data_IF_686680681336
#
_entry.id   IF_686680681336
#
_cell.length_a   1.000
_cell.length_b   1.000
_cell.length_c   1.000
_cell.angle_alpha   90.00
_cell.angle_beta   90.00
_cell.angle_gamma   90.00
#
_symmetry.space_group_name_H-M   'P 1'
#
loop_
_entity.id
_entity.type
_entity.pdbx_description
1 polymer ?
#
# COMPACT_ATOMS: atom_id res chain seq x y z
N UNK A 1 2.35 7.09 8.90
CA UNK A 1 2.86 5.41 9.04
C UNK A 1 3.85 4.49 7.97
N UNK A 2 3.84 3.44 8.25
CA UNK A 2 4.51 2.52 7.06
C UNK A 2 3.56 1.65 7.08
N UNK A 3 3.34 1.26 5.29
CA UNK A 3 2.81 0.45 4.95
C UNK A 3 2.62 -0.72 5.95
N UNK A 4 4.09 -1.28 6.50
CA UNK A 4 3.99 -2.73 7.17
C UNK A 4 3.22 -2.41 8.46
N UNK A 5 3.16 -1.75 8.79
CA UNK A 5 2.10 -1.18 10.10
C UNK A 5 0.59 -1.50 10.01
N UNK A 6 0.60 -1.64 8.52
CA UNK A 6 -1.22 -1.30 8.32
C UNK A 6 -2.09 -2.12 9.03
N UNK A 7 -3.32 -2.24 9.40
CA UNK A 7 -4.07 -3.44 9.73
C UNK A 7 -5.35 -3.72 8.29
N UNK A 8 -5.42 -5.02 8.53
CA UNK A 8 -6.56 -5.42 7.85
C UNK A 8 -7.77 -4.67 7.80
N UNK A 9 -8.23 -4.89 6.22
CA UNK A 9 -9.36 -3.80 5.61
C UNK A 9 -9.11 -2.23 5.82
N UNK A 10 -8.05 -1.71 5.98
CA UNK A 10 -8.20 -0.50 6.43
C UNK A 10 -7.57 0.21 4.66
N UNK A 11 -8.14 1.35 4.39
CA UNK A 11 -7.70 1.95 3.58
C UNK A 11 -6.85 3.26 3.66
N UNK A 12 -5.53 3.54 2.96
CA UNK A 12 -4.73 4.39 2.80
C UNK A 12 -4.52 5.04 1.56
N UNK A 13 -3.74 6.05 1.57
CA UNK A 13 -2.97 6.69 0.68
C UNK A 13 -1.60 6.76 0.49
N UNK A 14 -0.58 6.55 -0.60
CA UNK A 14 0.94 6.18 -0.69
C UNK A 14 1.21 7.84 -0.27
N UNK A 15 2.00 8.37 0.55
CA UNK A 15 2.60 9.56 0.71
C UNK A 15 3.76 9.39 -0.09
N UNK A 16 5.00 8.89 0.37
CA UNK A 16 5.90 8.77 -0.02
C UNK A 16 6.47 7.60 0.27
N UNK A 17 7.93 7.32 -0.62
CA UNK A 17 8.51 6.23 -0.40
C UNK A 17 10.18 6.62 -0.34
N UNK A 18 10.62 6.19 0.65
CA UNK A 18 12.08 6.82 1.57
C UNK A 18 13.37 6.71 0.59
N UNK A 19 13.50 6.05 -0.66
CA UNK A 19 14.35 5.85 -1.25
C UNK A 19 14.00 5.87 -3.09
N UNK A 20 14.79 6.90 -4.26
CA UNK A 20 14.51 6.47 -5.30
C UNK A 20 14.56 5.06 -5.92
N UNK A 21 15.66 3.98 -5.07
CA UNK A 21 15.37 2.42 -6.09
C UNK A 21 14.29 2.08 -5.40
N UNK A 22 13.18 2.20 -4.19
CA UNK A 22 12.08 1.95 -3.91
C UNK A 22 10.83 2.46 -4.38
N UNK A 23 11.12 3.51 -5.04
CA UNK A 23 10.12 4.00 -5.95
C UNK A 23 9.92 3.70 -7.06
N UNK A 24 11.36 3.24 -7.62
CA UNK A 24 11.02 2.69 -9.21
C UNK A 24 10.43 1.24 -8.84
N UNK A 25 10.70 0.50 -8.21
CA UNK A 25 9.95 -0.49 -7.23
C UNK A 25 8.67 -0.46 -7.51
N UNK A 26 8.45 0.26 -6.38
CA UNK A 26 6.48 0.60 -6.48
C UNK A 26 5.97 0.82 -7.84
N UNK A 27 6.26 1.90 -8.38
CA UNK A 27 6.18 2.29 -9.17
C UNK A 27 5.67 1.35 -10.64
N UNK A 28 6.64 0.39 -10.66
CA UNK A 28 6.37 -1.25 -11.44
C UNK A 28 5.44 -1.80 -10.88
N UNK A 29 4.87 -1.65 -9.89
CA UNK A 29 3.49 -2.24 -9.57
C UNK A 29 2.18 -1.38 -9.32
N UNK A 30 2.89 -0.14 -9.86
CA UNK A 30 1.28 0.65 -9.73
C UNK A 30 1.50 1.50 -8.90
N UNK A 31 2.25 1.59 -7.53
CA UNK A 31 2.18 1.61 -6.45
C UNK A 31 2.97 3.58 -6.65
N UNK A 32 2.33 4.08 -6.65
CA UNK A 32 2.94 5.74 -6.37
C UNK A 32 2.19 7.03 -5.41
N UNK A 33 2.98 8.33 -5.09
CA UNK A 33 2.88 8.83 -4.45
C UNK A 33 1.40 9.25 -5.08
N UNK A 34 0.18 9.59 -4.24
CA UNK A 34 -0.96 9.53 -4.43
C UNK A 34 -1.92 8.43 -4.61
N UNK A 35 -1.27 7.68 -4.55
CA UNK A 35 -2.40 5.84 -4.76
C UNK A 35 -3.21 5.52 -3.64
N UNK A 36 -3.97 5.24 -4.03
CA UNK A 36 -5.17 4.72 -2.94
C UNK A 36 -5.07 3.17 -3.07
N UNK A 37 -4.76 2.50 -1.75
CA UNK A 37 -4.90 1.40 -1.67
C UNK A 37 -5.35 1.08 -0.47
N UNK A 38 -6.04 -0.80 -0.33
CA UNK A 38 -6.43 -1.46 0.43
C UNK A 38 -5.61 -2.52 1.28
N UNK A 39 -5.91 -2.43 2.12
CA UNK A 39 -4.58 -3.67 3.26
C UNK A 39 -5.93 -4.89 3.04
N UNK A 40 -5.62 -5.93 2.02
CA UNK A 40 -6.47 -7.26 2.62
C UNK A 40 -6.16 -8.31 3.58
N UNK A 41 -4.44 -7.98 3.53
CA UNK A 41 -3.75 -9.08 4.45
C UNK A 41 -2.20 -8.30 5.29
N UNK A 42 -2.33 -8.12 6.28
CA UNK A 42 -1.15 -8.28 7.02
C UNK A 42 -0.91 -9.44 7.40
N UNK A 43 0.21 -9.83 6.64
CA UNK A 43 0.74 -11.40 6.84
C UNK A 43 1.67 -11.29 8.26
N UNK A 44 1.71 -12.09 9.27
CA UNK A 44 2.85 -11.85 10.44
C UNK A 44 4.51 -12.32 9.97
N UNK A 45 5.34 -11.75 9.47
CA UNK A 45 6.63 -11.92 9.29
C UNK A 45 6.50 -12.06 7.48
N UNK A 46 5.50 -12.38 6.88
CA UNK A 46 5.18 -12.39 5.98
C UNK A 46 4.77 -11.23 4.91
N UNK A 47 4.65 -11.20 3.20
CA UNK A 47 4.02 -9.94 2.89
C UNK A 47 2.79 -9.21 3.27
N UNK A 48 2.70 -7.42 3.06
CA UNK A 48 1.53 -7.61 3.18
C UNK A 48 0.59 -7.33 1.75
N UNK A 49 -0.46 -8.11 1.68
CA UNK A 49 -1.51 -8.14 0.73
C UNK A 49 -2.12 -6.83 0.72
N UNK A 50 -2.00 -6.01 -0.73
CA UNK A 50 -2.79 -4.81 -1.02
C UNK A 50 -3.54 -5.18 -1.86
N UNK A 51 -4.74 -4.33 -2.22
CA UNK A 51 -5.63 -4.47 -3.26
C UNK A 51 -5.72 -3.12 -4.00
N UNK A 52 -5.41 -2.79 -5.38
CA UNK A 52 -5.05 -1.71 -5.96
C UNK A 52 -6.17 -1.82 -7.27
N UNK A 53 -6.95 -0.93 -7.84
CA UNK A 53 -7.95 -1.16 -9.28
C UNK A 53 -7.70 -2.54 -9.77
N UNK A 54 -8.73 -3.71 -8.59
CA UNK A 54 -9.15 -5.02 -8.39
C UNK A 54 -8.26 -5.86 -8.97
N UNK A 55 -6.58 -5.21 -8.91
CA UNK A 55 -5.57 -5.86 -8.55
C UNK A 55 -4.74 -6.55 -7.52
N UNK A 56 -4.51 -7.33 -6.79
CA UNK A 56 -3.79 -7.76 -5.32
C UNK A 56 -2.61 -8.03 -5.64
N UNK A 57 -1.79 -7.82 -4.60
CA UNK A 57 -0.32 -7.64 -5.22
C UNK A 57 0.29 -7.69 -3.53
N UNK A 58 0.99 -8.84 -3.42
CA UNK A 58 2.33 -9.05 -2.58
C UNK A 58 3.10 -8.06 -2.40
N UNK A 59 3.27 -7.53 -1.17
CA UNK A 59 4.12 -6.82 -1.29
C UNK A 59 5.29 -6.89 -0.01
N UNK A 60 6.66 -7.21 -0.17
CA UNK A 60 7.62 -8.06 0.47
C UNK A 60 7.70 -6.97 2.07
N UNK A 61 8.00 -7.23 3.24
CA UNK A 61 7.61 -6.64 4.34
C UNK A 61 8.84 -5.65 4.15
N UNK A 62 10.18 -5.69 3.92
CA UNK A 62 11.13 -4.74 3.74
C UNK A 62 10.82 -3.97 2.95
N UNK A 63 9.97 -3.83 1.65
CA UNK A 63 9.97 -2.96 0.98
C UNK A 63 8.50 -2.11 1.48
N UNK A 64 7.50 -2.78 2.15
CA UNK A 64 6.91 -1.83 2.97
C UNK A 64 6.45 -0.98 3.94
N UNK A 65 8.14 -1.36 4.86
CA UNK A 65 8.53 -0.55 5.56
C UNK A 65 9.18 0.39 5.03
N UNK A 66 9.50 0.60 3.91
CA UNK A 66 9.43 2.53 3.40
C UNK A 66 8.84 3.11 2.60
N UNK A 67 7.66 2.59 2.70
CA UNK A 67 6.54 3.11 1.90
C UNK A 67 5.64 3.53 2.82
N UNK A 68 5.47 5.21 2.95
CA UNK A 68 4.72 5.81 4.16
C UNK A 68 2.88 6.29 3.76
N UNK A 69 2.52 5.89 4.96
CA UNK A 69 1.13 5.89 4.32
C UNK A 69 0.32 6.65 5.26
N UNK A 70 -1.14 7.29 4.69
CA UNK A 70 -1.95 7.88 5.23
C UNK A 70 -3.54 7.51 5.30
N UNK A 71 -4.01 7.58 6.26
CA UNK A 71 -5.34 7.30 6.08
C UNK A 71 -6.26 7.41 5.12
N UNK A 72 -6.99 6.92 4.80
CA UNK A 72 -8.24 7.69 3.43
C UNK A 72 -9.27 7.67 4.13
N UNK A 73 -9.84 9.26 4.38
CA UNK A 73 -11.21 8.88 4.98
C UNK A 73 -12.19 8.44 3.85
N UNK A 74 -12.20 8.60 2.67
CA UNK A 74 -13.04 7.64 1.15
C UNK A 74 -12.98 5.99 1.47
N UNK A 75 -14.18 5.52 2.39
CA UNK A 75 -14.43 4.09 2.41
C UNK A 75 -14.90 4.00 0.58
N UNK A 76 -14.53 3.04 0.16
CA UNK A 76 -14.73 2.70 -1.09
C UNK A 76 -16.03 3.31 -2.08
N UNK A 77 -15.88 4.45 -2.31
CA UNK A 77 -16.71 4.59 -3.39
C UNK A 77 -16.43 4.51 -4.93
N UNK A 78 -16.87 2.90 -5.17
CA UNK A 78 -16.71 2.63 -6.31
C UNK A 78 -18.37 2.86 -6.93
N UNK A 79 -17.86 4.09 -7.62
CA UNK A 79 -19.09 4.45 -8.68
C UNK A 79 -19.77 3.50 -9.70
N UNK A 80 -21.08 3.46 -8.90
CA UNK A 80 -22.15 2.67 -9.12
C UNK A 80 -22.38 3.38 -10.92
#
# INVERSE_FOLDING_TARGET
MTLSEAKDGQWFIVERTTSDDITYQALRFGIGEGSRIQVQKNIPGGPIIISKNQLEIAIGRQLANFIEVSHSDLEGKSKK
#
